data_IF_086925697846
#
_entry.id   IF_086925697846
#
_cell.length_a   1.000
_cell.length_b   1.000
_cell.length_c   1.000
_cell.angle_alpha   90.00
_cell.angle_beta   90.00
_cell.angle_gamma   90.00
#
_symmetry.space_group_name_H-M   'P 1'
#
loop_
_entity.id
_entity.type
_entity.pdbx_description
1 polymer ?
#
# COMPACT_ATOMS: atom_id res chain seq x y z
N UNK A 1 -55.19 -15.12 -4.21
CA UNK A 1 -54.49 -16.61 -3.04
C UNK A 1 -53.96 -17.59 -4.27
N UNK A 2 -52.29 -17.55 -4.63
CA UNK A 2 -51.88 -19.42 -4.96
C UNK A 2 -50.83 -19.17 -4.25
N UNK A 3 -50.82 -19.95 -3.22
CA UNK A 3 -49.35 -20.02 -2.46
C UNK A 3 -48.43 -21.23 -3.27
N UNK A 4 -47.61 -21.40 -3.31
CA UNK A 4 -46.77 -22.28 -3.06
C UNK A 4 -45.34 -22.12 -2.49
N UNK A 5 -45.33 -23.70 -1.66
CA UNK A 5 -44.43 -23.74 -0.83
C UNK A 5 -43.02 -24.43 -1.27
N UNK A 6 -41.99 -23.88 0.07
CA UNK A 6 -40.74 -24.34 0.57
C UNK A 6 -40.24 -25.20 -0.17
N UNK A 7 -39.00 -25.44 0.12
CA UNK A 7 -37.65 -26.29 0.31
C UNK A 7 -36.46 -25.61 1.11
N UNK A 8 -36.78 -26.52 2.25
CA UNK A 8 -35.62 -26.28 3.12
C UNK A 8 -34.24 -27.11 2.61
N UNK A 9 -32.99 -26.48 2.78
CA UNK A 9 -31.72 -27.52 2.96
C UNK A 9 -31.20 -27.06 4.08
N UNK A 10 -30.30 -28.28 4.87
CA UNK A 10 -29.76 -28.46 6.02
C UNK A 10 -28.01 -28.76 5.60
N UNK A 11 -27.60 -28.90 6.93
CA UNK A 11 -26.62 -29.76 7.34
C UNK A 11 -25.04 -29.35 6.24
N UNK A 12 -24.47 -28.87 6.46
CA UNK A 12 -23.49 -29.12 8.10
C UNK A 12 -21.56 -28.71 8.46
N UNK A 13 -21.64 -28.76 9.43
CA UNK A 13 -20.16 -28.20 10.05
C UNK A 13 -19.16 -29.46 9.88
N UNK A 14 -17.85 -29.09 9.54
CA UNK A 14 -16.21 -29.86 9.75
C UNK A 14 -15.71 -28.98 10.26
N UNK A 15 -15.23 -29.69 11.51
CA UNK A 15 -14.26 -28.95 12.41
C UNK A 15 -12.83 -29.51 11.98
N UNK A 16 -11.91 -29.00 11.37
CA UNK A 16 -10.57 -30.16 11.27
C UNK A 16 -9.92 -29.40 12.90
N UNK A 17 -9.20 -30.51 13.27
CA UNK A 17 -8.34 -30.62 14.37
C UNK A 17 -7.60 -31.07 14.28
N UNK A 18 -6.30 -30.41 13.96
CA UNK A 18 -5.05 -31.36 13.44
C UNK A 18 -3.78 -31.06 14.58
N UNK A 19 -4.55 -32.30 15.47
CA UNK A 19 -3.55 -32.09 16.19
C UNK A 19 -1.67 -32.42 16.20
N UNK A 20 -0.20 -31.88 16.31
CA UNK A 20 0.99 -31.67 16.19
C UNK A 20 1.25 -32.48 17.35
N UNK A 21 1.70 -33.59 17.70
CA UNK A 21 2.31 -34.56 18.74
C UNK A 21 4.08 -33.78 19.00
N UNK A 22 4.02 -33.66 20.26
CA UNK A 22 5.47 -33.41 20.51
C UNK A 22 6.99 -34.27 20.29
N UNK A 23 8.08 -33.56 20.08
CA UNK A 23 9.24 -34.46 20.08
C UNK A 23 9.53 -33.28 21.51
N UNK A 24 9.79 -34.60 22.42
CA UNK A 24 10.69 -34.82 23.41
C UNK A 24 11.95 -35.34 23.64
N UNK A 25 13.11 -35.08 23.46
CA UNK A 25 14.28 -35.59 23.86
C UNK A 25 15.85 -34.93 23.15
N UNK A 26 16.92 -34.69 24.04
CA UNK A 26 16.76 -34.46 25.33
C UNK A 26 18.00 -33.86 26.08
N UNK A 27 18.00 -34.23 27.46
CA UNK A 27 18.85 -33.66 28.11
C UNK A 27 20.30 -34.78 28.47
N UNK A 28 21.86 -34.02 27.99
CA UNK A 28 23.25 -34.88 28.17
C UNK A 28 24.28 -33.53 28.46
N UNK A 29 24.42 -33.35 30.11
CA UNK A 29 25.31 -32.34 30.53
C UNK A 29 26.93 -33.10 30.15
N UNK A 30 27.93 -32.14 30.01
CA UNK A 30 29.25 -32.15 30.29
C UNK A 30 30.68 -32.95 29.00
N UNK A 31 30.68 -31.85 28.68
CA UNK A 31 32.48 -31.74 28.35
C UNK A 31 33.33 -32.86 27.35
N UNK A 32 33.56 -32.94 26.24
CA UNK A 32 35.45 -32.33 25.69
C UNK A 32 35.12 -31.64 24.61
N UNK A 33 36.37 -31.29 24.24
CA UNK A 33 36.82 -30.51 23.12
C UNK A 33 37.09 -31.63 21.99
N UNK A 34 36.62 -31.33 20.99
CA UNK A 34 36.63 -31.85 19.65
C UNK A 34 36.65 -30.54 18.49
N UNK A 35 37.45 -30.42 17.77
CA UNK A 35 37.22 -29.83 16.52
C UNK A 35 37.06 -30.42 15.02
N UNK A 36 35.84 -29.74 14.79
CA UNK A 36 35.54 -30.39 13.54
C UNK A 36 34.80 -29.06 12.64
N UNK A 37 35.65 -28.33 12.26
CA UNK A 37 35.49 -27.35 11.20
C UNK A 37 34.76 -27.83 10.03
N UNK A 38 32.93 -27.85 10.06
CA UNK A 38 32.06 -27.92 9.51
C UNK A 38 32.23 -26.68 8.12
N UNK A 39 32.87 -26.74 7.71
CA UNK A 39 32.24 -25.38 6.94
C UNK A 39 31.10 -25.52 6.27
N UNK A 40 29.82 -25.48 6.66
CA UNK A 40 28.53 -25.39 5.92
C UNK A 40 28.21 -23.65 5.61
N UNK A 41 28.11 -23.21 4.71
CA UNK A 41 28.21 -22.10 3.77
C UNK A 41 26.76 -21.88 4.05
N UNK A 42 26.13 -21.66 5.29
CA UNK A 42 24.73 -21.30 5.60
C UNK A 42 24.65 -19.71 5.21
N UNK A 43 23.92 -19.62 4.01
CA UNK A 43 23.51 -18.10 3.27
C UNK A 43 22.50 -17.88 4.58
N UNK A 44 23.47 -17.07 5.48
CA UNK A 44 22.39 -16.18 6.58
C UNK A 44 21.48 -15.15 6.00
N UNK A 45 20.81 -15.28 4.84
CA UNK A 45 19.72 -14.49 4.74
C UNK A 45 19.05 -13.53 5.35
N UNK A 46 19.52 -12.32 5.39
CA UNK A 46 19.26 -11.28 6.13
C UNK A 46 17.59 -10.82 6.51
N UNK A 47 16.82 -10.88 7.34
CA UNK A 47 15.70 -10.24 8.23
C UNK A 47 14.99 -9.64 6.46
N UNK A 48 15.71 -9.19 5.83
CA UNK A 48 15.41 -8.07 4.95
C UNK A 48 14.94 -8.58 3.89
N UNK A 49 16.21 -9.40 3.09
CA UNK A 49 16.44 -10.30 2.26
C UNK A 49 15.05 -11.50 2.20
N UNK A 50 14.80 -11.85 3.40
CA UNK A 50 13.62 -12.83 3.30
C UNK A 50 12.77 -12.34 3.58
N UNK A 51 12.09 -10.60 3.99
CA UNK A 51 11.15 -9.89 3.74
C UNK A 51 10.75 -9.49 2.48
N UNK A 52 12.03 -9.27 1.57
CA UNK A 52 12.13 -8.38 0.64
C UNK A 52 11.49 -9.60 -0.76
N UNK A 53 11.85 -10.67 -0.47
CA UNK A 53 11.53 -12.36 -1.28
C UNK A 53 10.03 -12.03 -1.14
N UNK A 54 9.07 -11.87 -0.01
CA UNK A 54 7.87 -12.04 0.87
C UNK A 54 6.84 -10.85 0.07
N UNK A 55 7.66 -10.13 -0.18
CA UNK A 55 6.79 -8.79 -1.18
C UNK A 55 6.77 -9.08 -2.12
N UNK A 56 8.40 -9.88 -2.61
CA UNK A 56 7.40 -9.84 -4.17
C UNK A 56 6.85 -11.72 -4.27
N UNK A 57 6.41 -12.39 -3.68
CA UNK A 57 5.42 -13.04 -3.55
C UNK A 57 3.93 -12.49 -3.22
N UNK A 58 3.82 -11.64 -2.50
CA UNK A 58 2.40 -11.08 -2.00
C UNK A 58 2.25 -11.37 -0.84
N UNK A 59 3.91 -11.74 -0.05
CA UNK A 59 3.29 -12.37 1.62
C UNK A 59 3.58 -10.83 2.06
N UNK A 60 2.85 -10.00 2.48
CA UNK A 60 2.90 -8.53 2.72
C UNK A 60 3.15 -8.66 4.32
N UNK A 61 2.38 -9.43 4.97
CA UNK A 61 1.88 -9.61 6.57
C UNK A 61 3.06 -10.62 6.86
N UNK A 62 3.51 -12.06 6.30
CA UNK A 62 4.40 -12.61 6.60
C UNK A 62 6.19 -11.51 6.29
N UNK A 63 5.74 -10.33 5.69
CA UNK A 63 6.78 -9.99 5.27
C UNK A 63 7.39 -8.82 6.62
N UNK A 64 6.27 -8.43 7.38
CA UNK A 64 6.46 -7.84 8.07
C UNK A 64 6.41 -8.32 9.32
N UNK A 65 6.09 -9.35 9.69
CA UNK A 65 6.04 -10.64 10.92
C UNK A 65 7.73 -11.19 11.20
N UNK A 66 8.46 -11.10 9.79
CA UNK A 66 9.48 -11.47 9.76
C UNK A 66 10.78 -10.04 10.23
N UNK A 67 10.24 -9.29 10.05
CA UNK A 67 11.45 -7.67 10.39
C UNK A 67 11.40 -8.05 11.45
N UNK A 68 10.15 -7.95 12.10
CA UNK A 68 9.71 -7.47 13.43
C UNK A 68 10.24 -8.85 14.29
N UNK A 69 10.21 -10.00 14.50
CA UNK A 69 10.91 -11.10 14.78
C UNK A 69 12.09 -11.11 14.84
N UNK A 70 13.17 -10.32 13.72
CA UNK A 70 14.57 -10.01 13.56
C UNK A 70 15.36 -9.11 14.58
N UNK A 71 14.45 -8.71 15.49
CA UNK A 71 14.65 -7.46 16.47
C UNK A 71 15.68 -6.30 15.84
N UNK A 72 15.66 -6.27 14.72
CA UNK A 72 16.70 -5.34 14.05
C UNK A 72 16.23 -3.92 14.10
N UNK A 73 17.63 -2.98 14.66
CA UNK A 73 17.14 -1.89 14.64
C UNK A 73 17.76 -0.90 13.61
N UNK A 74 17.57 -1.41 12.61
CA UNK A 74 18.63 -0.50 11.39
C UNK A 74 17.40 0.21 10.81
N UNK A 75 17.40 1.08 10.30
CA UNK A 75 16.91 2.30 9.60
C UNK A 75 15.97 1.75 8.43
N UNK A 76 17.20 1.24 7.67
CA UNK A 76 16.52 0.43 6.01
C UNK A 76 15.57 -0.56 6.73
N UNK A 77 15.31 -1.81 8.28
CA UNK A 77 14.48 -2.40 8.51
C UNK A 77 13.76 -1.69 8.95
N UNK A 78 13.19 -0.95 9.47
CA UNK A 78 12.58 -0.29 10.16
C UNK A 78 11.64 0.70 9.05
N UNK A 79 12.14 1.15 8.15
CA UNK A 79 11.48 1.99 7.30
C UNK A 79 10.42 0.99 6.46
N UNK A 80 11.30 -0.63 6.07
CA UNK A 80 10.96 -1.89 5.51
C UNK A 80 9.29 -1.81 6.04
N UNK A 81 9.43 -2.05 7.23
CA UNK A 81 8.34 -2.16 8.32
C UNK A 81 7.24 -1.66 8.42
N UNK A 82 8.13 -0.47 7.87
CA UNK A 82 6.95 0.92 8.17
C UNK A 82 5.80 0.68 7.01
N UNK A 83 6.71 0.92 5.86
CA UNK A 83 6.19 0.81 4.49
C UNK A 83 5.07 -0.59 4.39
N UNK A 84 5.21 -1.32 4.88
CA UNK A 84 4.78 -2.53 4.92
C UNK A 84 3.36 -2.29 5.43
N UNK A 85 3.43 -1.51 7.42
CA UNK A 85 2.09 -1.42 7.86
C UNK A 85 1.43 -0.53 6.64
N UNK A 86 1.93 0.76 6.74
CA UNK A 86 1.40 1.60 5.57
C UNK A 86 0.55 0.63 4.14
N UNK A 87 1.00 0.25 3.93
CA UNK A 87 0.42 -0.59 2.28
C UNK A 87 -0.44 -1.74 3.10
N UNK A 88 -0.30 -2.51 4.16
CA UNK A 88 -1.12 -3.53 4.66
C UNK A 88 -2.74 -2.62 5.61
N UNK A 89 -2.40 -1.35 5.40
CA UNK A 89 -3.75 -0.38 6.68
C UNK A 89 -4.44 -0.39 4.70
N UNK A 90 -3.82 0.84 3.98
CA UNK A 90 -4.43 0.85 2.55
C UNK A 90 -4.90 -0.01 1.72
N UNK A 91 -4.31 -1.29 1.45
CA UNK A 91 -5.28 -2.63 0.84
C UNK A 91 -6.47 -2.53 1.94
N UNK A 92 -6.80 -3.02 3.10
CA UNK A 92 -7.63 -3.30 3.87
C UNK A 92 -8.53 -1.82 4.02
N UNK A 93 -8.12 -1.10 3.85
CA UNK A 93 -9.55 0.18 3.68
C UNK A 93 -10.02 0.11 2.18
N UNK A 94 -8.72 0.00 1.00
CA UNK A 94 -9.11 -0.39 -0.75
C UNK A 94 -10.34 -1.10 -0.47
N UNK A 95 -9.86 -2.43 0.35
CA UNK A 95 -10.61 -3.92 0.15
C UNK A 95 -12.12 -3.76 0.51
N UNK A 96 -11.73 -2.93 1.72
CA UNK A 96 -13.36 -2.15 2.14
C UNK A 96 -14.42 -1.09 1.45
N UNK A 97 -13.65 -0.36 0.62
CA UNK A 97 -14.19 0.91 -0.34
C UNK A 97 -13.69 1.95 0.15
N UNK A 98 -13.48 2.25 1.26
CA UNK A 98 -12.52 3.22 1.83
C UNK A 98 -11.77 4.08 1.15
N UNK A 99 -11.78 4.07 -0.37
CA UNK A 99 -10.72 4.98 -0.86
C UNK A 99 -10.39 6.00 -0.20
N UNK A 100 -10.75 7.46 0.36
CA UNK A 100 -10.00 7.92 1.03
C UNK A 100 -8.87 7.67 2.02
N UNK A 101 -9.74 6.89 2.64
CA UNK A 101 -8.63 6.53 3.75
C UNK A 101 -7.60 5.37 3.30
N UNK A 102 -7.84 4.74 2.32
CA UNK A 102 -6.69 3.59 1.66
C UNK A 102 -5.50 4.72 1.03
N UNK A 103 -5.70 5.96 0.40
CA UNK A 103 -4.87 6.89 -0.42
C UNK A 103 -3.94 7.41 0.76
N UNK A 104 -5.11 7.70 2.27
CA UNK A 104 -4.00 8.62 3.18
C UNK A 104 -3.41 7.33 4.00
N UNK A 105 -3.69 6.48 4.23
CA UNK A 105 -2.59 5.67 4.43
C UNK A 105 -1.22 4.97 3.64
N UNK A 106 -1.85 5.03 2.57
CA UNK A 106 -0.53 4.76 1.27
C UNK A 106 -0.08 6.05 1.15
N UNK A 107 0.79 6.84 2.30
CA UNK A 107 1.85 7.64 2.43
C UNK A 107 3.15 7.22 1.26
N UNK A 108 3.91 8.44 0.82
CA UNK A 108 4.96 8.09 0.30
C UNK A 108 5.63 7.05 0.58
N UNK A 109 6.49 6.18 -0.23
CA UNK A 109 7.43 5.08 0.68
C UNK A 109 8.85 5.64 1.21
N UNK A 110 9.07 4.70 2.07
CA UNK A 110 10.46 5.54 2.97
C UNK A 110 11.45 4.23 2.67
N UNK A 111 11.07 3.42 2.91
CA UNK A 111 12.17 2.43 2.46
C UNK A 111 13.29 1.79 1.39
N UNK A 112 12.95 2.13 0.19
CA UNK A 112 13.76 2.88 -1.00
C UNK A 112 14.09 1.08 -1.18
N UNK A 113 12.85 0.19 -1.08
CA UNK A 113 12.53 -1.10 -1.66
C UNK A 113 12.19 -1.41 -2.52
N UNK A 114 12.65 -1.68 -3.83
CA UNK A 114 12.07 -1.44 -5.45
C UNK A 114 10.86 -2.16 -4.86
N UNK A 115 10.67 -3.75 -4.86
CA UNK A 115 9.69 -4.35 -4.74
C UNK A 115 8.38 -3.64 -3.83
N UNK A 116 8.86 -3.42 -2.71
CA UNK A 116 7.60 -2.43 -2.15
C UNK A 116 7.06 -1.06 -2.83
N UNK A 117 8.09 -0.41 -3.12
CA UNK A 117 7.84 0.92 -4.14
C UNK A 117 6.71 0.41 -5.47
N UNK A 118 6.90 -0.79 -6.00
CA UNK A 118 6.36 -1.50 -7.31
C UNK A 118 4.87 -2.05 -7.28
N UNK A 119 4.52 -2.39 -5.77
CA UNK A 119 3.59 -2.36 -4.22
C UNK A 119 3.09 -1.13 -4.47
N UNK A 120 3.52 -0.33 -3.83
CA UNK A 120 2.62 1.00 -3.87
C UNK A 120 2.11 1.83 -4.84
N UNK A 121 2.93 1.89 -5.86
CA UNK A 121 2.71 2.27 -7.41
C UNK A 121 1.43 1.45 -7.90
N UNK A 122 1.57 0.02 -7.79
CA UNK A 122 0.19 -0.52 -7.97
C UNK A 122 -0.89 -0.44 -7.55
N UNK A 123 -1.01 -0.25 -6.03
CA UNK A 123 -2.13 0.06 -5.24
C UNK A 123 -2.44 1.57 -5.35
N UNK A 124 -1.62 2.65 -5.19
CA UNK A 124 -1.52 3.82 -5.93
C UNK A 124 -2.86 3.80 -6.60
N UNK A 125 -2.18 3.35 -7.66
CA UNK A 125 -3.16 3.77 -9.55
C UNK A 125 -4.78 2.75 -9.56
N UNK A 126 -4.68 1.86 -8.27
CA UNK A 126 -6.01 1.18 -7.93
C UNK A 126 -7.11 1.91 -7.40
N UNK A 127 -6.41 2.88 -6.25
CA UNK A 127 -6.81 3.60 -5.36
C UNK A 127 -7.10 5.03 -6.19
N UNK A 128 -6.51 5.45 -7.02
CA UNK A 128 -6.54 6.51 -8.40
C UNK A 128 -7.72 5.86 -9.07
N UNK A 129 -7.88 5.04 -9.46
CA UNK A 129 -8.75 4.85 -10.74
C UNK A 129 -10.22 4.26 -9.68
N UNK A 130 -10.08 4.07 -8.44
CA UNK A 130 -11.55 3.72 -7.87
C UNK A 130 -11.86 4.90 -7.28
N UNK A 131 -11.33 6.16 -6.72
CA UNK A 131 -11.24 7.36 -5.80
C UNK A 131 -12.41 8.25 -7.33
N UNK A 132 -11.92 8.53 -8.40
CA UNK A 132 -12.01 9.17 -9.45
C UNK A 132 -13.23 8.45 -10.11
N UNK A 133 -14.07 7.32 -10.23
CA UNK A 133 -15.07 6.53 -10.29
C UNK A 133 -15.96 7.03 -9.45
N UNK A 134 -15.90 6.78 -8.13
CA UNK A 134 -17.35 7.41 -7.43
C UNK A 134 -17.42 8.85 -7.29
N UNK A 135 -16.50 9.72 -7.73
CA UNK A 135 -16.85 10.85 -7.76
C UNK A 135 -18.02 11.40 -8.76
N UNK A 136 -18.28 10.39 -9.67
CA UNK A 136 -18.82 10.53 -11.12
C UNK A 136 -20.67 10.06 -10.50
N UNK A 137 -20.86 9.44 -9.37
CA UNK A 137 -22.17 9.43 -8.89
C UNK A 137 -23.33 10.24 -8.04
N UNK A 138 -22.57 11.49 -8.13
CA UNK A 138 -23.42 12.43 -6.99
C UNK A 138 -23.67 14.26 -7.77
N UNK A 139 -24.64 13.71 -9.27
CA UNK A 139 -25.13 15.08 -9.41
C UNK A 139 -26.09 14.45 -10.31
N UNK A 140 -27.67 13.99 -10.10
CA UNK A 140 -28.48 14.13 -11.12
C UNK A 140 -29.78 14.61 -9.96
N UNK A 141 -29.66 15.72 -9.78
CA UNK A 141 -31.33 16.67 -9.98
C UNK A 141 -31.08 17.79 -10.42
N UNK A 142 -32.36 18.11 -11.21
CA UNK A 142 -32.73 19.67 -12.20
C UNK A 142 -31.81 20.38 -12.42
N UNK A 143 -31.57 20.40 -13.96
CA UNK A 143 -31.60 21.62 -15.17
C UNK A 143 -31.26 22.79 -15.35
N UNK A 144 -30.27 22.59 -16.41
CA UNK A 144 -30.06 23.52 -17.80
C UNK A 144 -29.01 24.72 -18.06
N UNK A 145 -29.05 23.75 -19.34
CA UNK A 145 -27.57 24.96 -20.21
C UNK A 145 -26.58 24.52 -20.64
N UNK A 146 -26.51 23.54 -21.33
CA UNK A 146 -25.43 23.82 -22.69
C UNK A 146 -23.92 23.98 -22.27
N UNK A 147 -23.01 23.27 -21.86
CA UNK A 147 -21.67 23.15 -22.54
C UNK A 147 -20.85 21.98 -21.47
N UNK A 148 -20.04 21.12 -22.48
CA UNK A 148 -19.12 20.59 -22.11
C UNK A 148 -19.26 19.54 -20.69
N UNK A 149 -20.46 18.62 -21.65
CA UNK A 149 -20.33 16.87 -20.55
C UNK A 149 -19.55 15.80 -21.61
N UNK A 150 -18.52 15.87 -21.24
CA UNK A 150 -17.62 14.54 -21.59
C UNK A 150 -16.30 14.15 -21.16
N UNK A 151 -16.08 14.86 -19.72
CA UNK A 151 -14.43 14.73 -19.04
C UNK A 151 -14.49 13.80 -18.04
N UNK A 152 -15.60 13.66 -17.17
CA UNK A 152 -14.85 12.78 -16.06
C UNK A 152 -14.52 11.38 -15.99
N UNK A 153 -15.03 10.62 -17.21
CA UNK A 153 -14.30 9.19 -17.62
C UNK A 153 -12.97 8.89 -17.68
N UNK A 154 -12.85 10.57 -18.85
CA UNK A 154 -11.31 10.29 -19.26
C UNK A 154 -10.43 11.07 -18.30
N UNK A 155 -10.65 12.13 -17.10
CA UNK A 155 -9.43 12.14 -16.17
C UNK A 155 -9.74 10.76 -14.93
N UNK A 156 -10.44 10.36 -14.90
CA UNK A 156 -10.22 8.77 -13.49
C UNK A 156 -9.14 7.95 -14.27
N UNK A 157 -9.35 7.73 -15.74
CA UNK A 157 -8.17 7.10 -16.82
C UNK A 157 -6.83 7.61 -16.73
N UNK A 158 -6.63 8.92 -16.95
CA UNK A 158 -5.80 9.82 -17.57
C UNK A 158 -4.71 9.94 -15.69
N UNK A 159 -5.61 10.08 -14.70
CA UNK A 159 -4.87 10.08 -13.19
C UNK A 159 -4.38 8.82 -13.27
N UNK A 160 -5.33 7.64 -13.09
CA UNK A 160 -4.69 5.85 -12.53
C UNK A 160 -3.25 5.80 -14.14
N UNK A 161 -2.87 6.44 -15.35
CA UNK A 161 -2.32 6.06 -16.23
C UNK A 161 -0.99 6.98 -15.57
N UNK A 162 -1.29 8.38 -14.94
CA UNK A 162 -0.27 9.14 -14.49
C UNK A 162 0.50 8.28 -13.46
N UNK A 163 -0.71 7.71 -12.30
CA UNK A 163 0.04 6.96 -11.38
C UNK A 163 0.97 6.01 -11.20
N UNK A 164 0.51 4.61 -12.71
CA UNK A 164 1.38 3.85 -12.88
C UNK A 164 2.40 4.39 -13.78
N UNK A 165 2.22 5.45 -13.93
CA UNK A 165 3.88 5.74 -14.96
C UNK A 165 5.07 6.85 -13.94
N UNK A 166 4.18 7.34 -12.59
CA UNK A 166 5.31 8.52 -11.96
C UNK A 166 5.81 7.53 -10.83
N UNK A 167 6.74 6.81 -10.48
CA UNK A 167 8.01 6.04 -9.89
C UNK A 167 7.50 6.74 -8.49
N UNK A 168 7.43 6.21 -7.72
CA UNK A 168 7.27 6.01 -6.00
C UNK A 168 8.31 7.28 -5.72
N UNK A 169 10.03 6.55 -6.33
CA UNK A 169 10.68 7.60 -5.95
C UNK A 169 10.46 9.14 -6.19
N UNK A 170 9.98 9.11 -6.88
CA UNK A 170 9.51 11.10 -7.53
C UNK A 170 8.61 10.93 -6.48
N UNK A 171 7.47 10.64 -5.91
CA UNK A 171 6.28 11.05 -5.15
C UNK A 171 7.37 11.12 -3.66
N UNK A 172 8.35 9.99 -3.06
CA UNK A 172 8.94 10.32 -2.30
C UNK A 172 10.12 11.40 -1.97
N UNK A 173 10.68 11.79 -2.94
CA UNK A 173 11.36 13.13 -3.10
C UNK A 173 10.31 14.36 -3.18
N UNK A 174 9.47 14.70 -3.61
CA UNK A 174 8.47 15.38 -3.85
C UNK A 174 7.88 15.68 -2.22
N UNK A 175 7.28 14.35 -1.39
CA UNK A 175 6.72 14.26 -0.55
C UNK A 175 7.75 14.86 0.63
N UNK A 176 8.66 14.79 0.58
CA UNK A 176 10.30 14.54 1.59
C UNK A 176 10.23 16.32 1.39
N UNK A 177 10.14 17.04 0.04
CA UNK A 177 10.47 18.54 -0.02
C UNK A 177 9.32 19.38 1.12
N UNK A 178 7.90 18.59 0.92
CA UNK A 178 6.91 19.18 0.91
C UNK A 178 6.39 19.42 2.41
N UNK A 179 7.13 17.80 3.21
CA UNK A 179 6.44 17.48 4.58
C UNK A 179 5.72 16.93 4.65
N UNK A 180 4.63 16.17 3.07
CA UNK A 180 3.85 15.31 2.83
C UNK A 180 4.05 13.94 3.11
N UNK A 181 5.54 13.39 3.32
CA UNK A 181 5.55 11.95 3.52
C UNK A 181 5.02 11.18 4.41
N UNK A 182 4.61 12.15 5.72
CA UNK A 182 3.96 11.40 6.80
C UNK A 182 2.57 10.63 6.59
N UNK A 183 1.96 10.08 7.85
CA UNK A 183 0.61 9.32 7.44
C UNK A 183 -0.17 10.51 7.66
N UNK A 184 -1.54 10.44 6.85
CA UNK A 184 -2.52 11.39 6.72
C UNK A 184 -1.98 12.20 5.90
N UNK A 185 -1.59 12.11 4.80
CA UNK A 185 -1.31 12.88 3.17
C UNK A 185 -1.48 11.41 2.19
N UNK A 186 -2.62 11.55 1.41
CA UNK A 186 -2.19 11.11 -0.09
C UNK A 186 -1.94 11.86 -1.00
N UNK A 187 -1.49 11.38 -1.92
CA UNK A 187 -0.48 12.17 -3.07
C UNK A 187 -1.18 11.29 -4.84
N UNK A 188 -1.98 12.07 -4.98
CA UNK A 188 -2.38 11.50 -6.57
C UNK A 188 -1.57 11.89 -7.64
N UNK A 189 -0.67 11.49 -8.12
CA UNK A 189 0.16 11.85 -9.53
C UNK A 189 -1.37 12.10 -10.70
N UNK A 190 -1.38 13.28 -10.98
CA UNK A 190 -2.19 13.41 -11.85
C UNK A 190 -1.84 13.74 -13.80
N UNK A 191 -0.87 14.06 -14.03
CA UNK A 191 0.03 14.02 -15.09
C UNK A 191 1.80 14.19 -14.70
N UNK A 192 1.91 13.87 -16.02
CA UNK A 192 3.47 14.19 -16.38
C UNK A 192 3.57 14.85 -17.52
N UNK A 193 4.71 16.15 -17.95
CA UNK A 193 4.99 16.07 -18.92
C UNK A 193 6.65 16.23 -18.57
N UNK A 194 7.31 15.72 -19.29
CA UNK A 194 8.90 15.53 -19.46
C UNK A 194 9.31 15.04 -17.53
N UNK A 195 10.26 15.93 -17.03
CA UNK A 195 10.50 16.32 -15.85
C UNK A 195 9.35 16.59 -14.66
N UNK A 196 8.52 17.44 -15.12
CA UNK A 196 7.17 17.99 -14.40
C UNK A 196 6.12 16.97 -14.26
N UNK A 197 5.84 17.11 -13.08
CA UNK A 197 5.07 16.01 -12.19
C UNK A 197 3.64 16.78 -11.62
N UNK A 198 2.65 16.84 -11.96
CA UNK A 198 1.64 17.11 -11.21
C UNK A 198 0.60 15.92 -10.29
N UNK A 199 0.93 16.81 -8.93
CA UNK A 199 0.47 16.06 -7.80
C UNK A 199 -0.98 16.95 -7.31
N UNK A 200 -1.80 16.12 -7.16
CA UNK A 200 -3.10 16.60 -5.91
C UNK A 200 -2.44 16.17 -5.14
N UNK A 201 -2.73 16.91 -3.38
CA UNK A 201 -2.56 15.92 -2.32
C UNK A 201 -3.35 16.52 -1.88
N UNK A 202 -3.82 15.17 -0.99
CA UNK A 202 -5.02 15.73 0.08
C UNK A 202 -4.59 15.53 1.49
N UNK A 203 -5.71 15.45 2.45
CA UNK A 203 -5.39 15.35 4.01
C UNK A 203 -6.74 14.71 4.64
N UNK A 204 -6.40 13.46 4.98
CA UNK A 204 -7.18 13.21 6.50
C UNK A 204 -7.77 14.08 6.80
N UNK A 205 -9.21 13.79 7.19
CA UNK A 205 -9.69 14.78 8.37
C UNK A 205 -8.97 14.06 9.75
N UNK A 206 -10.07 14.49 10.87
CA UNK A 206 -9.08 13.95 12.29
C UNK A 206 -9.78 12.65 12.63
N UNK A 207 -10.74 11.96 11.96
CA UNK A 207 -10.88 10.53 12.64
C UNK A 207 -10.45 9.78 11.01
N UNK A 208 -9.91 10.13 10.13
CA UNK A 208 -8.93 9.17 9.00
C UNK A 208 -10.33 8.94 7.74
N UNK A 209 -11.50 9.06 7.89
CA UNK A 209 -12.39 8.73 7.12
C UNK A 209 -12.52 9.42 6.01
N UNK A 210 -12.47 10.90 5.56
CA UNK A 210 -11.91 11.71 4.79
C UNK A 210 -11.03 12.31 4.38
N UNK A 211 -10.60 12.13 3.10
CA UNK A 211 -9.27 13.26 2.74
C UNK A 211 -9.77 14.48 2.17
N UNK A 212 -9.45 15.49 2.09
CA UNK A 212 -9.97 17.05 1.85
C UNK A 212 -8.55 17.46 0.99
N UNK A 213 -8.77 17.72 -0.16
CA UNK A 213 -8.01 18.41 -1.42
C UNK A 213 -6.91 19.81 -0.58
N UNK A 214 -5.70 19.39 -0.16
CA UNK A 214 -5.03 20.57 0.51
C UNK A 214 -4.37 21.39 -0.67
N UNK A 215 -4.10 21.17 -1.87
CA UNK A 215 -3.22 21.94 -2.93
C UNK A 215 -3.38 20.64 -4.41
N UNK A 216 -2.93 21.22 -5.27
CA UNK A 216 -2.40 21.03 -6.56
C UNK A 216 -1.02 21.59 -6.91
N UNK A 217 -0.39 20.90 -7.17
CA UNK A 217 1.59 21.08 -7.05
C UNK A 217 2.08 20.63 -8.59
N UNK A 218 2.65 21.80 -9.30
CA UNK A 218 3.78 20.71 -9.83
C UNK A 218 5.35 20.61 -9.26
N UNK A 219 5.70 19.73 -9.90
CA UNK A 219 6.94 19.39 -9.11
C UNK A 219 7.81 19.03 -10.26
N UNK A 220 8.78 19.65 -10.48
CA UNK A 220 9.95 19.74 -11.24
C UNK A 220 10.95 18.65 -10.87
N UNK A 221 11.19 17.57 -11.22
CA UNK A 221 11.78 16.39 -10.62
C UNK A 221 13.58 16.30 -10.22
N UNK A 222 13.66 17.32 -11.56
CA UNK A 222 15.31 17.80 -11.99
C UNK A 222 16.12 18.37 -11.39
N UNK A 223 15.37 19.51 -10.92
CA UNK A 223 15.44 20.65 -10.04
C UNK A 223 14.53 20.83 -8.66
N UNK A 224 14.11 19.71 -8.61
CA UNK A 224 13.10 19.96 -7.23
C UNK A 224 12.37 21.04 -7.34
N UNK A 225 12.17 22.03 -8.41
CA UNK A 225 11.38 22.84 -8.09
C UNK A 225 9.82 22.68 -7.68
N UNK A 226 8.75 23.11 -7.20
CA UNK A 226 7.69 22.76 -6.49
C UNK A 226 7.23 24.19 -6.64
N UNK A 227 5.81 23.69 -7.69
CA UNK A 227 5.05 25.33 -7.57
C UNK A 227 3.06 24.58 -7.26
N UNK A 228 3.21 25.82 -6.29
CA UNK A 228 1.43 25.46 -6.07
C UNK A 228 0.76 26.12 -7.15
N UNK A 229 -0.21 25.41 -7.48
CA UNK A 229 -0.98 25.63 -8.53
C UNK A 229 -2.60 26.17 -8.36
N UNK A 230 -3.11 25.02 -6.96
CA UNK A 230 -4.29 25.52 -6.53
C UNK A 230 -3.92 25.18 -4.84
#
# INVERSE_FOLDING_TARGET
>A
MKSNGIKKGLVGTAALLAAVTLAACGTNKSASSESNTSNSSVTHTSAYDKATKQIAAGKYQAALDTLNDSGSTSTKTKNLASDLQNYISAKSAYDEGNYDQALTNLSAAKSGNTKMEAAFQALRAKITKATSSSESSTNSASSVSETSSTNSASSSVANAAAANSTSESVISQFASKMGFGQQGYGIIPVSQNGDVYRFEVRQSNADNTVANLIGIYDYNADTGVVTQIS
#
